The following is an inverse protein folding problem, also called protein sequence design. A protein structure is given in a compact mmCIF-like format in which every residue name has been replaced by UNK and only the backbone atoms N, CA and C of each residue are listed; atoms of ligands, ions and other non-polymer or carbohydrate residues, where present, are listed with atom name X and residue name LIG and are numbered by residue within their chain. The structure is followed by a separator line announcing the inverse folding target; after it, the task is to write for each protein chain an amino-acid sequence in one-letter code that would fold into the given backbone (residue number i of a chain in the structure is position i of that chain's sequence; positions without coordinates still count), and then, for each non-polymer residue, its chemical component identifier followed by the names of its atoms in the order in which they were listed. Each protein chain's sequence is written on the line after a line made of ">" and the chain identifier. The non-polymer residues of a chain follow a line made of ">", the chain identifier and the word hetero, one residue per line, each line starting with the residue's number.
data_IF_470970256018
#
_entry.id   IF_470970256018
#
_cell.length_a   1.000
_cell.length_b   1.000
_cell.length_c   1.000
_cell.angle_alpha   90.00
_cell.angle_beta   90.00
_cell.angle_gamma   90.00
#
_symmetry.space_group_name_H-M   'P 1'
#
loop_
_entity.id
_entity.type
_entity.pdbx_description
1 polymer ?
#
# COMPACT_ATOMS: atom_id res chain seq x y z
N UNK A 1 20.54 -4.17 12.91
CA UNK A 1 18.87 -4.54 13.82
C UNK A 1 18.45 -5.81 12.72
N UNK A 2 18.32 -7.03 13.43
CA UNK A 2 17.80 -8.02 13.14
C UNK A 2 16.31 -8.27 13.53
N UNK A 3 16.10 -8.36 12.33
CA UNK A 3 14.54 -7.99 11.96
C UNK A 3 13.88 -10.05 11.90
N UNK A 4 13.79 -10.14 12.87
CA UNK A 4 13.33 -11.92 13.35
C UNK A 4 11.92 -12.13 12.32
N UNK A 5 12.43 -12.33 11.08
CA UNK A 5 11.11 -12.50 10.07
C UNK A 5 10.71 -14.55 10.53
N UNK A 6 9.78 -14.37 11.34
CA UNK A 6 8.93 -15.39 11.39
C UNK A 6 7.35 -15.16 11.96
N UNK A 7 6.77 -15.03 10.81
CA UNK A 7 5.28 -15.34 10.98
C UNK A 7 4.77 -15.35 9.82
N UNK A 8 4.68 -16.29 9.24
CA UNK A 8 4.48 -17.26 8.32
C UNK A 8 4.16 -18.52 8.80
N UNK A 9 3.53 -19.10 9.18
CA UNK A 9 3.14 -20.86 9.46
C UNK A 9 1.46 -20.61 9.42
N UNK A 10 1.14 -21.35 8.11
CA UNK A 10 -0.38 -21.24 7.67
C UNK A 10 -0.71 -22.54 8.12
N UNK A 11 -1.79 -22.28 9.14
CA UNK A 11 -2.71 -23.53 10.42
C UNK A 11 -3.22 -23.85 9.05
N UNK A 12 -2.90 -24.74 7.94
CA UNK A 12 -3.39 -25.26 6.74
C UNK A 12 -3.79 -27.27 8.29
N UNK A 13 -4.29 -27.35 8.82
CA UNK A 13 -4.56 -28.23 9.20
C UNK A 13 -5.69 -28.87 8.90
N UNK A 14 -5.57 -28.84 7.25
CA UNK A 14 -6.50 -30.16 6.44
C UNK A 14 -7.24 -31.49 7.27
N UNK A 15 -8.74 -31.43 7.46
CA UNK A 15 -9.22 -31.96 8.07
C UNK A 15 -9.05 -33.46 7.32
N UNK A 16 -8.54 -34.34 8.00
CA UNK A 16 -7.20 -35.63 7.34
C UNK A 16 -8.52 -36.36 8.12
N UNK A 17 -9.48 -36.38 7.31
CA UNK A 17 -10.48 -37.77 6.97
C UNK A 17 -9.53 -39.10 6.50
N UNK A 18 -9.35 -40.48 7.31
CA UNK A 18 -8.63 -40.94 6.94
C UNK A 18 -9.31 -41.87 6.23
N UNK A 19 -9.05 -41.84 4.55
CA UNK A 19 -9.26 -42.54 3.34
C UNK A 19 -8.29 -43.06 3.05
N UNK A 20 -8.67 -44.18 3.92
CA UNK A 20 -7.48 -45.54 4.15
C UNK A 20 -8.80 -46.66 4.51
N UNK A 21 -8.81 -47.52 3.19
CA UNK A 21 -9.51 -48.70 3.08
C UNK A 21 -10.69 -48.54 1.95
N UNK A 22 -10.23 -48.33 0.86
CA UNK A 22 -11.74 -48.59 0.00
C UNK A 22 -10.67 -49.35 -1.27
N UNK A 23 -9.59 -50.24 -1.19
CA UNK A 23 -9.31 -50.92 -2.22
C UNK A 23 -9.02 -52.75 -1.95
N UNK A 24 -10.06 -53.22 -1.76
CA UNK A 24 -10.40 -54.83 -1.49
C UNK A 24 -11.76 -54.99 -2.14
N UNK A 25 -11.32 -55.81 -3.31
CA UNK A 25 -12.38 -56.51 -4.40
C UNK A 25 -13.75 -56.92 -3.09
N UNK A 26 -14.27 -57.07 -4.50
CA UNK A 26 -15.82 -57.67 -3.78
C UNK A 26 -15.26 -59.15 -3.37
N UNK A 27 -15.22 -59.86 -2.43
CA UNK A 27 -15.50 -61.60 -2.15
C UNK A 27 -16.93 -61.25 -1.73
N UNK A 28 -18.01 -62.20 -2.04
CA UNK A 28 -19.52 -62.25 -1.77
C UNK A 28 -19.18 -63.06 -0.26
N UNK A 29 -19.06 -62.75 0.82
CA UNK A 29 -19.40 -62.80 2.14
C UNK A 29 -19.94 -62.26 3.12
N UNK A 30 -21.58 -63.22 3.10
CA UNK A 30 -22.60 -62.44 3.99
C UNK A 30 -22.39 -61.85 5.24
N UNK A 31 -21.93 -60.67 5.55
CA UNK A 31 -22.22 -59.99 6.61
C UNK A 31 -22.48 -58.50 6.07
N UNK A 32 -23.93 -58.31 6.19
CA UNK A 32 -24.55 -56.96 6.25
C UNK A 32 -23.39 -56.12 7.45
N UNK A 33 -22.78 -54.93 6.70
CA UNK A 33 -22.21 -53.53 7.48
C UNK A 33 -23.32 -53.33 8.51
N UNK A 34 -23.35 -53.52 9.78
CA UNK A 34 -23.97 -52.73 10.32
C UNK A 34 -23.93 -51.26 10.31
N UNK A 35 -24.84 -50.77 10.07
CA UNK A 35 -24.56 -49.35 9.41
C UNK A 35 -24.29 -48.36 10.98
N UNK A 36 -22.69 -48.25 11.07
CA UNK A 36 -21.84 -47.22 12.26
C UNK A 36 -23.06 -45.97 12.07
N UNK A 37 -23.84 -46.02 12.79
CA UNK A 37 -24.75 -44.53 12.97
C UNK A 37 -23.79 -43.61 13.48
N UNK A 38 -23.25 -42.98 12.98
CA UNK A 38 -22.36 -41.79 14.43
C UNK A 38 -23.01 -41.30 15.87
N UNK A 39 -22.29 -41.58 17.14
CA UNK A 39 -23.05 -41.76 17.91
C UNK A 39 -23.63 -39.92 17.62
N UNK A 40 -24.53 -39.83 17.89
CA UNK A 40 -24.89 -38.54 18.41
C UNK A 40 -24.46 -37.84 19.36
N UNK A 41 -23.63 -36.52 19.53
CA UNK A 41 -22.76 -35.74 20.84
C UNK A 41 -24.29 -35.21 21.78
N UNK A 42 -23.14 -35.92 23.36
CA UNK A 42 -24.49 -35.35 24.14
C UNK A 42 -24.79 -34.37 24.80
N UNK A 43 -25.63 -33.84 25.24
CA UNK A 43 -25.83 -32.43 25.56
C UNK A 43 -24.41 -31.75 26.21
N UNK A 44 -23.88 -32.18 27.30
CA UNK A 44 -22.47 -32.37 27.50
C UNK A 44 -21.67 -31.70 27.10
N UNK A 45 -21.66 -32.43 25.98
CA UNK A 45 -20.76 -32.24 24.59
C UNK A 45 -21.18 -31.00 23.81
N UNK A 46 -22.37 -30.74 23.56
CA UNK A 46 -22.75 -29.73 22.95
C UNK A 46 -22.54 -28.07 23.68
N UNK A 47 -23.01 -28.30 24.75
CA UNK A 47 -22.68 -27.66 25.85
C UNK A 47 -21.41 -26.59 25.76
N UNK A 48 -20.22 -27.76 26.09
CA UNK A 48 -18.69 -27.47 25.97
C UNK A 48 -18.48 -27.25 24.81
N UNK A 49 -18.75 -27.56 23.73
CA UNK A 49 -18.82 -26.90 22.05
C UNK A 49 -19.06 -25.32 22.08
N UNK A 50 -20.38 -25.07 22.45
CA UNK A 50 -20.90 -23.73 22.71
C UNK A 50 -20.03 -22.58 23.19
N UNK A 51 -19.79 -22.79 24.87
CA UNK A 51 -18.35 -22.38 25.07
C UNK A 51 -17.19 -21.88 24.54
N UNK A 52 -16.88 -22.82 23.81
CA UNK A 52 -15.71 -22.67 23.32
C UNK A 52 -15.58 -21.98 22.01
N UNK A 53 -16.69 -21.92 21.25
CA UNK A 53 -17.12 -21.15 20.49
C UNK A 53 -17.54 -20.29 20.57
N UNK A 54 -17.91 -19.87 21.37
CA UNK A 54 -18.57 -18.30 22.31
C UNK A 54 -17.23 -17.47 22.61
N UNK A 55 -16.37 -18.30 23.51
CA UNK A 55 -14.88 -17.79 23.92
C UNK A 55 -13.82 -17.48 22.30
N UNK A 56 -14.04 -18.08 21.38
CA UNK A 56 -13.36 -17.90 20.01
C UNK A 56 -13.92 -16.99 19.09
N UNK A 57 -15.15 -16.70 19.41
CA UNK A 57 -16.13 -15.48 18.71
C UNK A 57 -15.59 -14.54 19.60
N UNK A 58 -15.84 -14.43 20.79
CA UNK A 58 -15.48 -13.16 21.46
C UNK A 58 -13.68 -12.45 21.31
N UNK A 59 -12.52 -13.61 21.18
CA UNK A 59 -11.53 -13.51 20.90
C UNK A 59 -11.19 -12.85 19.57
N UNK A 60 -11.94 -13.33 18.67
CA UNK A 60 -12.07 -13.27 17.28
C UNK A 60 -12.57 -11.25 17.33
N UNK A 61 -14.37 -11.10 17.56
CA UNK A 61 -14.23 -9.72 17.59
C UNK A 61 -13.13 -8.46 18.31
N UNK A 62 -12.69 -9.46 19.88
CA UNK A 62 -11.31 -8.29 19.97
C UNK A 62 -10.62 -7.94 19.52
N UNK A 63 -10.27 -8.91 18.70
CA UNK A 63 -9.04 -9.03 17.83
C UNK A 63 -9.00 -8.21 16.33
N UNK A 64 -10.58 -8.10 15.65
CA UNK A 64 -11.39 -7.40 14.81
C UNK A 64 -11.00 -5.91 15.18
N UNK A 65 -11.55 -5.38 16.23
CA UNK A 65 -11.29 -4.12 17.23
C UNK A 65 -10.32 -3.44 16.91
N UNK A 66 -9.09 -4.57 17.17
CA UNK A 66 -7.87 -3.84 17.98
C UNK A 66 -7.64 -3.76 16.52
N UNK A 67 -7.55 -4.38 15.35
CA UNK A 67 -6.96 -4.60 13.72
C UNK A 67 -7.58 -2.91 13.17
N UNK A 68 -9.34 -2.79 13.07
CA UNK A 68 -9.62 -1.89 12.81
C UNK A 68 -8.83 -0.38 13.47
N UNK A 69 -8.93 0.04 14.74
CA UNK A 69 -7.99 0.85 15.74
C UNK A 69 -6.79 0.73 15.15
N UNK A 70 -6.07 -0.19 14.93
CA UNK A 70 -4.67 0.34 14.32
C UNK A 70 -4.68 0.71 12.74
N UNK A 71 -5.70 0.34 11.84
CA UNK A 71 -5.95 0.88 10.50
C UNK A 71 -6.16 2.38 10.75
N UNK A 72 -7.14 2.82 11.73
CA UNK A 72 -7.93 3.79 11.55
C UNK A 72 -6.74 4.65 11.77
N UNK A 73 -5.76 4.19 13.13
CA UNK A 73 -4.46 5.21 13.58
C UNK A 73 -3.95 5.34 12.40
N UNK A 74 -3.13 4.04 11.43
CA UNK A 74 -2.11 4.39 10.47
C UNK A 74 -2.81 5.05 9.08
N UNK A 75 -4.44 5.22 9.24
CA UNK A 75 -4.81 6.18 7.88
C UNK A 75 -5.20 7.31 8.28
N UNK A 76 -5.21 7.77 9.58
CA UNK A 76 -5.80 9.27 10.03
C UNK A 76 -4.89 10.41 9.50
N UNK A 77 -5.66 11.42 9.27
CA UNK A 77 -4.83 12.54 8.41
C UNK A 77 -3.36 13.30 9.57
N UNK A 78 -3.53 12.81 11.05
CA UNK A 78 -2.82 12.73 11.58
C UNK A 78 -1.03 11.66 11.67
N UNK A 79 -1.99 11.17 11.10
CA UNK A 79 -0.67 9.84 10.75
C UNK A 79 0.49 10.50 10.52
N UNK A 80 1.98 10.16 11.53
CA UNK A 80 3.29 10.76 10.52
C UNK A 80 3.74 10.76 9.53
N UNK A 81 3.44 9.07 8.57
CA UNK A 81 3.54 9.31 7.27
C UNK A 81 2.42 9.95 6.49
N UNK A 82 1.01 10.14 6.62
CA UNK A 82 0.39 10.97 6.15
C UNK A 82 0.37 12.74 6.49
N UNK A 83 0.81 12.98 7.23
CA UNK A 83 1.41 13.99 7.75
C UNK A 83 2.85 14.50 6.29
N UNK A 84 3.86 13.15 6.78
CA UNK A 84 4.93 13.62 5.47
C UNK A 84 4.42 14.05 4.44
N UNK A 85 3.74 13.15 3.68
CA UNK A 85 3.46 12.89 2.36
C UNK A 85 2.90 14.11 2.10
N UNK A 86 1.95 14.98 2.64
CA UNK A 86 1.33 15.96 2.60
C UNK A 86 2.65 17.34 2.69
N UNK A 87 3.55 17.08 3.28
CA UNK A 87 4.68 18.10 3.22
C UNK A 87 5.44 17.67 2.12
N UNK A 88 5.68 16.29 1.62
CA UNK A 88 6.07 16.32 0.44
C UNK A 88 5.83 16.80 -0.65
N UNK A 89 4.54 16.41 -0.99
CA UNK A 89 3.88 16.98 -1.97
C UNK A 89 3.60 18.39 -2.11
N UNK A 90 3.48 18.72 -0.93
CA UNK A 90 3.27 20.60 -1.11
C UNK A 90 4.85 21.00 -1.62
N UNK A 91 5.74 20.40 -0.97
CA UNK A 91 7.36 20.85 -1.56
C UNK A 91 7.42 20.79 -3.12
N UNK A 92 7.14 19.64 -3.25
CA UNK A 92 7.22 19.23 -4.74
C UNK A 92 6.10 20.13 -5.60
N UNK A 93 4.99 20.41 -5.16
CA UNK A 93 4.19 21.56 -6.09
C UNK A 93 4.56 22.76 -6.19
N UNK A 94 5.33 23.03 -5.45
CA UNK A 94 6.28 24.47 -5.04
C UNK A 94 7.95 24.34 -5.87
N UNK A 95 8.36 23.11 -5.54
CA UNK A 95 9.41 23.19 -6.61
C UNK A 95 8.85 23.12 -7.88
N UNK A 96 7.66 22.28 -8.12
CA UNK A 96 7.27 22.10 -10.12
C UNK A 96 6.84 23.69 -10.44
N UNK A 97 6.12 24.50 -9.92
CA UNK A 97 5.98 26.00 -9.91
C UNK A 97 7.13 26.84 -9.69
N UNK A 98 7.89 26.82 -8.97
CA UNK A 98 9.70 27.34 -8.93
C UNK A 98 10.04 27.19 -10.61
N UNK A 99 10.49 26.06 -10.66
CA UNK A 99 10.92 25.58 -12.15
C UNK A 99 10.04 26.15 -12.98
N UNK A 100 8.92 26.21 -13.30
CA UNK A 100 7.90 26.89 -14.26
C UNK A 100 7.95 28.18 -14.63
N UNK A 101 8.15 28.64 -13.73
CA UNK A 101 8.67 30.24 -13.65
C UNK A 101 9.69 30.46 -13.85
N UNK A 102 10.90 29.53 -13.68
CA UNK A 102 12.37 29.66 -14.22
C UNK A 102 12.56 29.73 -15.72
N UNK A 103 11.83 28.42 -16.32
CA UNK A 103 11.91 27.91 -17.68
C UNK A 103 11.50 29.02 -18.49
N UNK A 104 10.14 29.84 -17.88
CA UNK A 104 9.44 30.49 -18.60
C UNK A 104 10.43 31.78 -18.32
N UNK A 105 10.91 32.23 -17.30
CA UNK A 105 11.86 33.22 -17.72
C UNK A 105 13.38 33.42 -18.22
N UNK A 106 14.06 32.06 -18.51
CA UNK A 106 14.54 31.95 -19.37
C UNK A 106 14.18 31.94 -20.91
N UNK A 107 12.89 31.46 -21.23
CA UNK A 107 12.40 31.28 -22.39
C UNK A 107 12.41 32.82 -22.96
N UNK A 108 11.40 34.06 -22.15
CA UNK A 108 11.41 35.36 -22.03
C UNK A 108 12.35 36.16 -22.73
N UNK A 109 13.62 35.70 -21.55
CA UNK A 109 15.17 36.45 -21.97
C UNK A 109 15.77 36.24 -23.14
N UNK A 110 15.38 34.80 -23.25
CA UNK A 110 15.88 34.46 -24.94
C UNK A 110 15.13 35.18 -25.88
N UNK A 111 13.75 35.24 -25.90
CA UNK A 111 13.06 35.59 -26.68
C UNK A 111 13.61 37.50 -26.98
N UNK A 112 13.26 37.95 -25.64
CA UNK A 112 13.98 39.52 -25.95
C UNK A 112 15.41 40.01 -26.03
N UNK A 113 16.20 39.06 -26.43
CA UNK A 113 17.48 39.20 -27.24
C UNK A 113 17.86 38.70 -28.63
N UNK A 114 16.54 37.56 -28.93
CA UNK A 114 16.73 37.48 -30.26
C UNK A 114 15.32 39.02 -31.16
N UNK A 115 14.55 39.58 -30.34
CA UNK A 115 14.01 40.42 -30.98
C UNK A 115 14.88 41.80 -31.15
N UNK A 116 15.74 42.23 -29.68
CA UNK A 116 16.91 42.91 -30.14
C UNK A 116 17.89 42.58 -31.25
N UNK A 117 18.39 41.50 -31.59
CA UNK A 117 18.93 40.65 -32.77
C UNK A 117 18.43 41.36 -33.70
N UNK A 118 17.40 41.74 -33.99
CA UNK A 118 16.34 41.44 -35.26
C UNK A 118 16.03 42.97 -35.99
N UNK A 119 15.96 43.53 -34.37
CA UNK A 119 16.24 45.36 -34.46
C UNK A 119 17.48 46.24 -35.31
N UNK A 120 17.44 46.72 -36.11
CA UNK A 120 18.67 47.53 -36.81
C UNK A 120 19.03 48.89 -35.66
N UNK A 121 17.94 49.11 -35.30
CA UNK A 121 18.30 50.61 -34.39
C UNK A 121 19.14 49.71 -32.69
N UNK A 122 18.66 48.90 -32.56
CA UNK A 122 19.55 48.15 -31.33
C UNK A 122 20.77 48.70 -30.75
N UNK A 123 20.70 49.27 -30.02
CA UNK A 123 22.55 49.59 -29.08
C UNK A 123 23.08 48.70 -28.47
N UNK A 124 25.00 48.35 -28.55
CA UNK A 124 25.61 46.97 -28.24
C UNK A 124 25.27 47.05 -26.89
N UNK A 125 24.94 48.40 -25.67
CA UNK A 125 24.43 48.15 -24.84
C UNK A 125 23.21 47.83 -24.62
N UNK A 126 22.08 48.13 -25.36
CA UNK A 126 20.58 47.18 -25.26
C UNK A 126 21.03 45.55 -25.01
N UNK A 127 21.92 45.10 -26.43
CA UNK A 127 21.96 43.73 -26.54
C UNK A 127 23.15 42.73 -25.11
N UNK A 128 24.09 43.30 -24.61
CA UNK A 128 24.52 43.34 -23.59
C UNK A 128 24.02 43.04 -22.15
N UNK A 129 22.90 44.21 -21.96
CA UNK A 129 22.13 44.17 -21.06
C UNK A 129 20.96 42.99 -21.61
N UNK A 130 20.35 42.29 -22.47
CA UNK A 130 20.11 40.94 -22.43
C UNK A 130 20.90 40.21 -22.77
N UNK A 131 21.81 39.71 -22.87
CA UNK A 131 22.79 38.57 -22.94
C UNK A 131 23.06 38.56 -20.97
N UNK A 132 23.01 39.72 -20.40
CA UNK A 132 23.28 39.38 -19.30
C UNK A 132 22.16 39.35 -18.41
N UNK A 133 20.65 39.67 -18.70
CA UNK A 133 19.49 39.18 -18.47
C UNK A 133 19.07 37.65 -18.43
N UNK A 134 19.49 36.63 -19.68
CA UNK A 134 19.32 35.50 -20.18
C UNK A 134 20.59 35.07 -18.93
N UNK A 135 21.44 35.23 -18.87
CA UNK A 135 22.35 34.31 -18.19
C UNK A 135 21.85 34.20 -16.93
N UNK A 136 21.36 35.53 -16.38
CA UNK A 136 20.71 35.67 -14.77
C UNK A 136 20.07 34.48 -14.58
N UNK A 137 19.10 34.43 -15.70
CA UNK A 137 17.82 33.82 -15.69
C UNK A 137 17.91 32.65 -16.01
N UNK A 138 19.30 31.48 -16.78
CA UNK A 138 19.68 30.77 -16.72
C UNK A 138 20.91 29.78 -15.38
N UNK A 139 20.83 30.97 -14.55
CA UNK A 139 21.52 31.09 -13.16
C UNK A 139 20.72 30.41 -12.42
N UNK A 140 19.24 31.15 -12.55
CA UNK A 140 18.12 31.06 -11.40
C UNK A 140 17.58 29.62 -11.90
N UNK A 141 17.59 29.13 -12.92
CA UNK A 141 17.10 28.04 -13.41
C UNK A 141 17.78 26.51 -13.24
N UNK A 142 18.71 26.63 -12.83
CA UNK A 142 20.31 25.91 -12.55
C UNK A 142 19.96 25.31 -10.80
#
# INVERSE_FOLDING_TARGET
>A
MKIRRILATAVAVAVTTPAVMLSVTPAFADTKPAAQTPAKPTVKELEKAVAEAEKAYDAAVAAERAAYDAVEAAVSDTAPLTVAAKAARKAADEAAAAKTTADKAVTDAQAALDDLTEDEDATAEDKAAAEKALADAKTAAA
#
